data_IF_745667759145
#
_entry.id   IF_745667759145
#
_cell.length_a   1.000
_cell.length_b   1.000
_cell.length_c   1.000
_cell.angle_alpha   90.00
_cell.angle_beta   90.00
_cell.angle_gamma   90.00
#
_symmetry.space_group_name_H-M   'P 1'
#
loop_
_entity.id
_entity.type
_entity.pdbx_description
1 polymer ?
#
# COMPACT_ATOMS: atom_id res chain seq x y z
N UNK A 1 -10.50 -23.48 51.25
CA UNK A 1 -9.41 -22.63 50.62
C UNK A 1 -9.55 -21.73 49.31
N UNK A 2 -8.81 -20.87 49.95
CA UNK A 2 -8.39 -20.00 48.87
C UNK A 2 -7.43 -20.21 47.78
N UNK A 3 -7.35 -20.47 46.63
CA UNK A 3 -6.50 -21.02 45.95
C UNK A 3 -5.44 -19.10 45.39
N UNK A 4 -4.61 -18.79 45.49
CA UNK A 4 -3.71 -17.80 45.11
C UNK A 4 -3.19 -18.08 43.91
N UNK A 5 -4.27 -17.52 42.71
CA UNK A 5 -4.04 -17.22 41.49
C UNK A 5 -2.08 -16.83 41.00
N UNK A 6 -1.57 -18.07 40.52
CA UNK A 6 0.03 -17.61 39.90
C UNK A 6 0.43 -16.61 38.94
N UNK A 7 -0.85 -16.20 38.57
CA UNK A 7 -0.28 -15.24 37.48
C UNK A 7 0.35 -14.17 37.69
N UNK A 8 0.23 -14.14 39.22
CA UNK A 8 1.06 -12.19 39.59
C UNK A 8 2.37 -12.85 40.06
N UNK A 9 2.93 -13.99 40.55
CA UNK A 9 4.37 -14.03 40.83
C UNK A 9 5.40 -14.43 40.48
N UNK A 10 5.53 -14.60 38.94
CA UNK A 10 6.75 -14.45 37.83
C UNK A 10 6.27 -13.52 36.50
N UNK A 11 6.20 -12.12 36.77
CA UNK A 11 6.58 -11.32 35.87
C UNK A 11 7.30 -11.46 34.67
N UNK A 12 7.29 -12.55 33.96
CA UNK A 12 8.55 -12.49 33.19
C UNK A 12 8.77 -10.83 32.36
N UNK A 13 10.07 -10.47 32.63
CA UNK A 13 10.67 -9.37 32.13
C UNK A 13 11.52 -9.34 31.31
N UNK A 14 11.16 -9.01 29.63
CA UNK A 14 11.54 -9.25 28.60
C UNK A 14 13.12 -8.96 28.65
N UNK A 15 14.04 -9.80 28.54
CA UNK A 15 15.50 -9.31 27.99
C UNK A 15 15.68 -8.25 27.50
N UNK A 16 16.87 -7.58 27.69
CA UNK A 16 17.36 -6.96 26.98
C UNK A 16 17.03 -6.46 25.73
N UNK A 17 17.29 -8.03 24.93
CA UNK A 17 17.58 -8.28 23.74
C UNK A 17 16.21 -8.52 22.95
N UNK A 18 15.42 -9.26 23.76
CA UNK A 18 14.00 -9.11 23.49
C UNK A 18 13.37 -7.93 23.27
N UNK A 19 13.40 -7.01 24.18
CA UNK A 19 12.83 -5.62 24.18
C UNK A 19 13.84 -4.87 22.82
N UNK A 20 14.77 -5.20 22.53
CA UNK A 20 15.31 -4.17 21.60
C UNK A 20 14.61 -4.71 20.25
N UNK A 21 14.35 -5.97 20.10
CA UNK A 21 13.94 -7.15 19.54
C UNK A 21 12.42 -6.25 18.78
N UNK A 22 11.48 -6.31 20.09
CA UNK A 22 10.31 -5.66 19.90
C UNK A 22 10.05 -4.15 19.24
N UNK A 23 11.32 -3.47 19.67
CA UNK A 23 11.16 -2.47 19.33
C UNK A 23 11.76 -1.83 17.75
N UNK A 24 12.79 -2.65 17.59
CA UNK A 24 13.11 -2.65 15.72
C UNK A 24 11.84 -3.56 15.03
N UNK A 25 11.20 -4.51 15.08
CA UNK A 25 9.97 -4.54 14.85
C UNK A 25 8.89 -4.17 14.72
N UNK A 26 8.63 -2.95 15.73
CA UNK A 26 7.29 -1.76 15.84
C UNK A 26 8.19 -0.99 15.10
N UNK A 27 8.93 -0.34 14.87
CA UNK A 27 9.93 0.63 13.77
C UNK A 27 9.65 0.20 12.17
N UNK A 28 9.87 -0.86 12.33
CA UNK A 28 9.81 -1.58 10.94
C UNK A 28 8.46 -1.56 10.41
N UNK A 29 7.30 -2.08 11.18
CA UNK A 29 6.16 -1.86 10.94
C UNK A 29 5.67 -0.08 10.77
N UNK A 30 5.68 0.47 11.08
CA UNK A 30 5.61 1.92 11.10
C UNK A 30 5.62 2.51 9.84
N UNK A 31 6.91 1.79 9.36
CA UNK A 31 8.02 2.25 8.23
C UNK A 31 6.84 2.24 7.36
N UNK A 32 6.77 0.70 7.36
CA UNK A 32 6.04 0.50 5.89
C UNK A 32 4.35 0.83 6.02
N UNK A 33 4.24 1.18 6.98
CA UNK A 33 3.05 1.77 7.21
C UNK A 33 2.54 3.33 6.43
N UNK A 34 3.63 4.20 7.18
CA UNK A 34 4.02 5.10 6.53
C UNK A 34 4.00 5.48 4.84
N UNK A 35 4.72 4.26 4.49
CA UNK A 35 5.10 4.18 3.03
C UNK A 35 3.89 3.67 2.03
N UNK A 36 2.77 2.68 2.82
CA UNK A 36 1.80 2.96 1.92
C UNK A 36 0.92 3.51 2.32
N UNK A 37 0.76 4.52 3.40
CA UNK A 37 -0.21 5.56 3.62
C UNK A 37 0.06 6.66 2.24
N UNK A 38 1.86 7.02 1.84
CA UNK A 38 2.15 7.80 1.14
C UNK A 38 1.77 7.40 -0.24
N UNK A 39 2.18 5.98 -0.77
CA UNK A 39 1.81 5.39 -1.62
C UNK A 39 0.05 5.97 -2.23
N UNK A 40 -1.11 5.23 -1.28
CA UNK A 40 -2.41 5.40 -1.40
C UNK A 40 -2.75 6.59 -1.82
N UNK A 41 -2.31 7.69 -1.09
CA UNK A 41 -2.51 9.34 -1.33
C UNK A 41 -2.43 10.14 -2.84
N UNK A 42 -0.41 9.69 -3.12
CA UNK A 42 -0.09 10.21 -4.31
C UNK A 42 -0.95 9.29 -5.43
N UNK A 43 -1.65 7.77 -5.56
CA UNK A 43 -2.39 7.35 -6.34
C UNK A 43 -3.83 8.05 -6.52
N UNK A 44 -4.34 7.89 -5.44
CA UNK A 44 -5.83 8.84 -5.29
C UNK A 44 -5.41 9.77 -5.83
N UNK A 45 -4.54 11.06 -5.89
CA UNK A 45 -4.69 11.97 -6.24
C UNK A 45 -3.94 12.25 -7.88
N UNK A 46 -3.22 11.05 -8.58
CA UNK A 46 -3.13 10.79 -9.99
C UNK A 46 -4.67 10.28 -10.53
N UNK A 47 -5.10 9.44 -9.76
CA UNK A 47 -6.64 9.15 -10.16
C UNK A 47 -7.50 9.79 -10.44
N UNK A 48 -7.31 10.54 -9.53
CA UNK A 48 -8.74 12.13 -9.62
C UNK A 48 -7.99 12.81 -10.41
N UNK A 49 -6.92 13.19 -11.09
CA UNK A 49 -6.49 14.16 -12.10
C UNK A 49 -6.43 13.02 -13.58
N UNK A 50 -6.19 12.13 -13.59
CA UNK A 50 -6.93 11.59 -14.95
C UNK A 50 -8.49 11.52 -15.46
N UNK A 51 -9.13 11.26 -14.16
CA UNK A 51 -10.10 11.26 -14.24
C UNK A 51 -11.04 12.77 -15.02
N UNK A 52 -10.12 13.66 -14.07
CA UNK A 52 -10.42 15.32 -15.00
C UNK A 52 -9.98 15.53 -16.19
N UNK A 53 -8.95 14.57 -16.27
CA UNK A 53 -8.26 14.88 -17.90
C UNK A 53 -9.37 14.10 -18.72
N UNK A 54 -9.82 13.02 -18.74
CA UNK A 54 -10.47 12.08 -19.24
C UNK A 54 -12.15 13.39 -19.41
N UNK A 55 -12.86 13.58 -18.01
CA UNK A 55 -13.73 14.38 -18.92
C UNK A 55 -13.52 15.68 -19.31
N UNK A 56 -12.53 16.25 -19.37
CA UNK A 56 -11.93 17.61 -20.26
C UNK A 56 -12.08 16.76 -21.75
N UNK A 57 -10.84 15.95 -22.05
CA UNK A 57 -10.73 15.34 -23.67
C UNK A 57 -11.92 15.26 -24.68
N UNK A 58 -11.95 15.94 -25.45
CA UNK A 58 -12.30 15.87 -26.72
C UNK A 58 -12.25 14.27 -27.10
N UNK A 59 -13.30 13.55 -27.50
CA UNK A 59 -13.66 12.67 -28.37
C UNK A 59 -12.57 12.30 -29.10
N UNK A 60 -11.60 11.57 -29.45
CA UNK A 60 -10.66 11.32 -30.69
C UNK A 60 -11.58 10.73 -31.93
N UNK A 61 -11.59 11.15 -32.76
CA UNK A 61 -12.59 10.33 -34.10
C UNK A 61 -12.06 8.80 -34.25
N UNK A 62 -12.87 7.91 -34.50
CA UNK A 62 -11.66 6.73 -34.62
C UNK A 62 -10.95 6.92 -36.05
N UNK A 63 -9.74 6.49 -35.40
CA UNK A 63 -8.74 6.51 -36.27
C UNK A 63 -9.16 5.27 -37.96
N UNK A 64 -9.47 5.71 -38.77
CA UNK A 64 -9.94 4.98 -39.82
C UNK A 64 -8.11 3.98 -40.31
N UNK A 65 -8.80 2.64 -40.09
CA UNK A 65 -7.84 2.00 -40.64
C UNK A 65 -7.28 1.85 -41.55
N UNK A 66 -6.17 2.19 -41.94
CA UNK A 66 -5.53 1.87 -43.46
C UNK A 66 -5.65 1.05 -44.06
N UNK A 67 -6.75 0.84 -45.29
CA UNK A 67 -6.56 0.00 -46.34
C UNK A 67 -5.81 -0.35 -46.68
N UNK A 68 -5.49 -2.26 -46.55
CA UNK A 68 -4.46 -2.34 -46.95
C UNK A 68 -4.49 -2.64 -48.72
N UNK A 69 -3.56 -2.05 -49.21
CA UNK A 69 -3.17 -2.26 -50.88
C UNK A 69 -2.83 -3.45 -51.72
N UNK A 70 -3.55 -4.05 -52.42
CA UNK A 70 -3.96 -5.08 -52.80
C UNK A 70 -2.32 -5.24 -53.58
N UNK A 71 -1.71 -6.61 -53.35
CA UNK A 71 -0.68 -6.81 -53.65
C UNK A 71 -0.43 -7.13 -55.11
N UNK A 72 0.05 -6.29 -56.22
CA UNK A 72 -0.53 -6.87 -57.79
C UNK A 72 0.71 -8.34 -58.07
N UNK A 73 0.16 -9.38 -58.80
CA UNK A 73 0.80 -10.55 -58.92
C UNK A 73 1.27 -10.03 -60.33
#
# INVERSE_FOLDING_TARGET
MKSLSDSGLFKQVPSRTEAKTDTTSRVARQILDLEAAARAVKTERLRAARLAQEAEAPVAPPKKTAAKRPKKG
#
